data_IF_993994570030
#
_entry.id   IF_993994570030
#
_cell.length_a   1.000
_cell.length_b   1.000
_cell.length_c   1.000
_cell.angle_alpha   90.00
_cell.angle_beta   90.00
_cell.angle_gamma   90.00
#
_symmetry.space_group_name_H-M   'P 1'
#
loop_
_entity.id
_entity.type
_entity.pdbx_description
1 polymer ?
#
# COMPACT_ATOMS: atom_id res chain seq x y z
N UNK A 1 -6.25 0.57 22.78
CA UNK A 1 -5.85 -0.39 21.61
C UNK A 1 -4.34 0.18 21.49
N UNK A 2 -3.39 -1.02 21.43
CA UNK A 2 -1.76 -0.59 21.49
C UNK A 2 -1.49 0.60 19.84
N UNK A 3 -2.21 0.38 19.09
CA UNK A 3 -2.12 1.28 17.51
C UNK A 3 -2.10 2.19 18.02
N UNK A 4 -3.58 2.52 18.00
CA UNK A 4 -4.13 3.84 18.57
C UNK A 4 -3.71 4.42 19.45
N UNK A 5 -2.74 3.71 20.68
CA UNK A 5 -2.20 4.54 21.81
C UNK A 5 -1.07 5.71 21.42
N UNK A 6 -0.71 5.03 20.18
CA UNK A 6 0.43 6.27 20.09
C UNK A 6 0.25 7.59 19.55
N UNK A 7 1.34 8.46 19.42
CA UNK A 7 1.09 9.94 19.05
C UNK A 7 1.00 10.21 17.74
N UNK A 8 1.73 8.81 16.87
CA UNK A 8 2.58 9.33 15.45
C UNK A 8 1.66 7.81 14.78
N UNK A 9 0.55 7.56 14.25
CA UNK A 9 -0.11 6.16 13.75
C UNK A 9 0.80 5.79 12.58
N UNK A 10 1.47 6.57 11.67
CA UNK A 10 2.00 6.98 10.47
C UNK A 10 3.57 6.06 10.93
N UNK A 11 4.39 6.94 12.42
CA UNK A 11 5.41 5.97 12.62
C UNK A 11 5.35 5.00 13.09
N UNK A 12 4.12 4.22 13.51
CA UNK A 12 3.60 2.59 13.94
C UNK A 12 3.87 1.58 12.89
N UNK A 13 2.99 2.36 11.82
CA UNK A 13 2.69 1.78 10.88
C UNK A 13 4.13 1.63 9.49
N UNK A 14 4.49 2.54 9.66
CA UNK A 14 5.39 2.00 8.95
C UNK A 14 6.69 1.81 9.35
N UNK A 15 6.76 1.38 10.74
CA UNK A 15 7.71 0.48 11.22
C UNK A 15 7.24 -1.16 11.75
N UNK A 16 5.87 -1.22 11.74
CA UNK A 16 4.80 -2.30 11.19
C UNK A 16 5.57 -2.91 9.57
N UNK A 17 5.50 -2.31 8.47
CA UNK A 17 6.01 -2.71 7.17
C UNK A 17 6.84 -2.66 7.34
N UNK A 18 8.14 -2.04 7.86
CA UNK A 18 9.73 -2.57 7.74
C UNK A 18 9.60 -3.78 8.36
N UNK A 19 8.85 -4.21 9.43
CA UNK A 19 9.02 -5.77 9.88
C UNK A 19 8.34 -6.75 9.05
N UNK A 20 6.84 -6.64 8.17
CA UNK A 20 6.59 -6.98 7.12
C UNK A 20 7.77 -7.93 6.33
N UNK A 21 7.77 -9.56 5.84
CA UNK A 21 8.08 -9.48 4.63
C UNK A 21 7.31 -9.36 3.72
N UNK A 22 7.84 -8.96 2.46
CA UNK A 22 7.32 -8.79 1.31
C UNK A 22 5.75 -9.87 0.78
N UNK A 23 4.72 -9.35 0.52
CA UNK A 23 3.80 -10.12 0.71
C UNK A 23 3.34 -10.34 2.16
N UNK A 24 4.11 -9.74 2.80
CA UNK A 24 3.06 -10.64 4.56
C UNK A 24 2.52 -10.02 4.88
N UNK A 25 1.06 -10.35 5.36
CA UNK A 25 -0.20 -9.56 5.99
C UNK A 25 -0.10 -9.41 7.42
N UNK A 26 -0.56 -8.18 7.34
CA UNK A 26 -1.17 -7.25 8.54
C UNK A 26 -2.30 -7.15 8.94
N UNK A 27 -3.27 -7.90 10.24
CA UNK A 27 -4.33 -7.64 10.71
C UNK A 27 -4.34 -6.88 12.22
N UNK A 28 -5.08 -6.20 11.41
CA UNK A 28 -5.06 -4.73 12.39
C UNK A 28 -6.66 -4.64 13.16
N UNK A 29 -7.23 -4.75 14.35
CA UNK A 29 -8.28 -5.22 15.09
C UNK A 29 -8.39 -4.29 16.07
N UNK A 30 -9.63 -3.31 15.41
CA UNK A 30 -9.13 -1.90 16.35
C UNK A 30 -10.81 -1.34 16.54
N UNK A 31 -10.60 -0.25 17.61
CA UNK A 31 -12.30 0.37 17.74
C UNK A 31 -12.34 1.82 16.03
N UNK A 32 -13.35 1.07 16.00
CA UNK A 32 -13.06 2.67 14.42
C UNK A 32 -14.48 3.49 14.85
N UNK A 33 -15.77 3.31 15.65
CA UNK A 33 -16.22 4.18 16.20
C UNK A 33 -16.64 4.38 17.41
N UNK A 34 -16.18 5.76 17.52
CA UNK A 34 -16.74 6.66 18.64
C UNK A 34 -18.28 6.19 19.30
N UNK A 35 -18.12 5.77 20.37
CA UNK A 35 -19.56 5.10 21.13
C UNK A 35 -18.95 6.23 22.66
N UNK A 36 -19.88 7.16 23.33
CA UNK A 36 -20.04 7.63 24.38
C UNK A 36 -20.12 6.41 25.71
N UNK A 37 -20.63 4.99 25.57
CA UNK A 37 -20.28 4.04 26.53
C UNK A 37 -18.72 3.26 26.95
N UNK A 38 -17.89 3.71 26.09
CA UNK A 38 -16.42 4.11 26.12
C UNK A 38 -16.18 4.90 27.35
N UNK A 39 -16.76 6.07 27.54
CA UNK A 39 -16.60 6.98 28.58
C UNK A 39 -16.57 6.27 29.85
N UNK A 40 -17.78 5.48 29.45
CA UNK A 40 -18.21 5.32 31.06
C UNK A 40 -17.77 3.63 31.33
N UNK A 41 -16.70 3.07 30.47
CA UNK A 41 -16.08 2.39 31.12
C UNK A 41 -14.51 2.97 31.47
N UNK A 42 -14.12 3.21 30.57
CA UNK A 42 -12.63 3.92 30.41
C UNK A 42 -12.55 5.11 30.79
N UNK A 43 -13.43 5.77 30.91
CA UNK A 43 -13.20 7.61 31.71
C UNK A 43 -12.59 7.60 32.65
N UNK A 44 -12.54 6.48 33.38
CA UNK A 44 -12.05 6.74 34.48
C UNK A 44 -10.88 6.55 34.91
N UNK A 45 -10.00 6.38 34.29
CA UNK A 45 -8.29 6.17 33.55
C UNK A 45 -8.04 7.76 33.03
N UNK A 46 -7.14 7.93 33.70
CA UNK A 46 -6.55 9.58 33.24
C UNK A 46 -5.81 9.11 31.92
N UNK A 47 -5.36 8.60 31.23
CA UNK A 47 -4.64 7.95 29.81
C UNK A 47 -5.84 7.85 28.67
N UNK A 48 -7.58 7.63 29.16
CA UNK A 48 -8.46 8.14 28.07
C UNK A 48 -8.68 9.59 27.63
N UNK A 49 -8.51 10.19 28.36
CA UNK A 49 -8.77 11.87 27.86
C UNK A 49 -7.25 12.52 27.45
N UNK A 50 -7.71 13.46 26.56
CA UNK A 50 -6.47 13.70 25.70
C UNK A 50 -6.97 15.19 25.66
N UNK A 51 -6.67 16.40 26.56
CA UNK A 51 -7.40 18.01 26.32
C UNK A 51 -8.19 17.91 26.80
N UNK A 52 -8.85 17.59 27.62
CA UNK A 52 -10.47 17.25 27.90
C UNK A 52 -11.17 16.64 27.35
N UNK A 53 -10.96 15.99 26.06
CA UNK A 53 -12.21 14.95 24.87
C UNK A 53 -11.47 13.92 25.22
N UNK A 54 -12.75 13.04 24.82
CA UNK A 54 -12.67 11.89 24.84
C UNK A 54 -11.40 11.17 23.29
N UNK A 55 -10.80 10.18 23.78
CA UNK A 55 -9.73 9.82 22.29
C UNK A 55 -10.57 9.29 21.92
N UNK A 56 -11.33 9.92 20.71
CA UNK A 56 -12.02 9.55 19.53
C UNK A 56 -11.18 8.65 18.76
N UNK A 57 -11.46 7.34 18.39
CA UNK A 57 -11.36 6.30 17.50
C UNK A 57 -10.74 6.80 15.88
N UNK A 58 -9.69 6.43 15.66
CA UNK A 58 -9.34 6.30 14.28
C UNK A 58 -10.83 5.71 13.79
N UNK A 59 -11.10 6.73 12.42
CA UNK A 59 -12.39 6.24 11.86
C UNK A 59 -11.66 4.94 10.32
N UNK A 60 -12.72 4.22 9.95
CA UNK A 60 -12.11 3.40 8.81
C UNK A 60 -11.51 4.41 7.54
N UNK A 61 -11.78 5.67 7.01
CA UNK A 61 -11.28 6.34 5.87
C UNK A 61 -10.23 7.13 6.59
N UNK A 62 -9.97 7.11 7.89
CA UNK A 62 -8.76 8.28 8.65
C UNK A 62 -7.70 6.46 8.30
N UNK A 63 -7.75 5.79 9.17
CA UNK A 63 -6.76 4.04 8.77
C UNK A 63 -6.58 4.12 7.45
N UNK A 64 -7.29 4.32 6.45
CA UNK A 64 -7.53 3.92 4.84
C UNK A 64 -5.82 5.29 4.43
N UNK A 65 -6.31 6.20 4.97
CA UNK A 65 -5.43 7.34 4.56
C UNK A 65 -4.10 7.07 5.30
N UNK A 66 -4.31 6.80 6.37
CA UNK A 66 -2.78 6.56 6.88
C UNK A 66 -1.99 5.12 6.31
N UNK A 67 -2.75 4.40 5.92
CA UNK A 67 -2.22 3.06 4.88
C UNK A 67 -1.44 3.72 3.78
N UNK A 68 -2.65 4.26 2.77
CA UNK A 68 -1.86 5.29 2.08
C UNK A 68 -0.93 6.07 1.79
N UNK A 69 -1.08 7.29 3.00
CA UNK A 69 0.29 7.99 3.06
C UNK A 69 1.34 7.63 3.28
N UNK A 70 1.67 6.31 3.84
CA UNK A 70 2.85 5.50 4.40
C UNK A 70 3.51 4.98 2.98
N UNK A 71 2.28 4.25 2.42
CA UNK A 71 2.68 3.68 0.54
C UNK A 71 3.18 2.18 0.91
N UNK A 72 3.86 1.54 0.12
CA UNK A 72 4.84 0.19 0.11
C UNK A 72 3.46 -1.12 0.85
N UNK A 73 1.98 -0.55 0.75
CA UNK A 73 0.55 -1.35 1.51
C UNK A 73 -0.05 -1.73 0.20
N UNK A 74 -0.58 -2.85 -0.28
CA UNK A 74 -2.19 -2.66 -0.94
C UNK A 74 -3.31 -1.92 -0.41
N UNK A 75 -4.36 -1.78 -1.34
CA UNK A 75 -5.13 -1.30 -0.80
C UNK A 75 -5.44 -1.88 0.52
N UNK A 76 -5.79 -1.67 1.29
CA UNK A 76 -6.84 -1.86 2.88
C UNK A 76 -8.20 -2.68 2.66
N UNK A 77 -8.37 -3.74 3.46
CA UNK A 77 -9.54 -4.26 3.06
C UNK A 77 -10.29 -4.78 4.56
N UNK A 78 -11.33 -4.02 4.38
CA UNK A 78 -11.98 -4.19 5.72
C UNK A 78 -13.31 -5.47 5.94
N UNK A 79 -13.22 -6.23 7.46
CA UNK A 79 -14.49 -7.24 7.20
C UNK A 79 -15.91 -6.15 6.89
N UNK A 80 -16.77 -6.50 6.35
CA UNK A 80 -18.24 -6.53 5.89
C UNK A 80 -19.12 -5.96 7.33
N UNK A 81 -18.67 -6.93 8.68
CA UNK A 81 -19.53 -6.18 9.76
C UNK A 81 -18.31 -5.83 10.89
N UNK A 82 -18.45 -4.85 11.07
CA UNK A 82 -18.17 -4.12 12.88
C UNK A 82 -18.89 -5.09 13.78
N UNK A 83 -18.42 -5.34 15.04
CA UNK A 83 -19.05 -5.80 16.01
C UNK A 83 -19.89 -4.95 16.60
N UNK A 84 -20.69 -5.54 17.50
CA UNK A 84 -21.50 -4.63 18.62
C UNK A 84 -20.84 -3.57 19.29
N UNK A 85 -19.75 -3.89 19.62
CA UNK A 85 -18.52 -2.91 20.20
C UNK A 85 -17.59 -1.85 19.34
N UNK A 86 -18.05 -1.78 18.09
CA UNK A 86 -17.68 -1.06 16.77
C UNK A 86 -16.17 -1.13 16.86
N UNK A 87 -15.84 -2.57 16.78
CA UNK A 87 -14.58 -2.77 16.47
C UNK A 87 -14.64 -3.09 14.88
N UNK A 88 -13.27 -3.31 14.00
CA UNK A 88 -13.02 -3.13 12.51
C UNK A 88 -11.78 -4.30 12.73
N UNK A 89 -11.96 -5.40 11.65
CA UNK A 89 -10.76 -6.22 11.68
C UNK A 89 -10.52 -5.30 9.96
N UNK A 90 -9.50 -4.22 10.08
CA UNK A 90 -8.59 -4.50 8.79
C UNK A 90 -7.57 -5.48 8.45
N UNK A 91 -7.39 -5.72 7.05
CA UNK A 91 -6.68 -6.61 6.60
C UNK A 91 -5.98 -5.80 5.70
N UNK A 92 -3.99 -5.70 5.63
CA UNK A 92 -3.46 -5.17 4.82
C UNK A 92 -2.46 -5.62 4.40
N UNK A 93 -2.05 -5.96 3.21
CA UNK A 93 -0.79 -6.50 2.42
C UNK A 93 0.64 -5.37 2.34
N UNK A 94 1.98 -6.24 2.72
CA UNK A 94 3.04 -5.14 2.50
C UNK A 94 3.10 -5.90 1.22
N UNK A 95 3.06 -4.61 -0.31
CA UNK A 95 3.74 -4.88 -1.64
C UNK A 95 4.57 -5.34 -1.85
N UNK A 96 4.57 -6.73 -2.62
CA UNK A 96 5.16 -7.23 -3.51
C UNK A 96 6.45 -6.27 -4.53
N UNK A 97 5.84 -5.27 -4.93
CA UNK A 97 5.80 -4.25 -5.51
C UNK A 97 7.48 -3.96 -5.34
N UNK A 98 8.73 -4.62 -6.21
CA UNK A 98 10.23 -3.75 -5.83
C UNK A 98 9.72 -2.60 -6.14
N UNK A 99 10.80 -1.47 -5.70
CA UNK A 99 10.81 -0.04 -6.01
C UNK A 99 11.32 0.23 -7.00
N UNK A 100 10.80 -0.19 -8.32
CA UNK A 100 10.69 0.04 -9.87
C UNK A 100 11.07 1.67 -9.83
N UNK A 101 10.88 2.53 -8.83
CA UNK A 101 10.96 3.89 -9.21
C UNK A 101 12.42 4.43 -9.68
N UNK A 102 12.85 3.71 -8.21
CA UNK A 102 14.59 3.86 -7.60
C UNK A 102 15.26 3.32 -9.23
N UNK A 103 15.49 2.41 -9.77
CA UNK A 103 16.10 1.93 -10.91
C UNK A 103 15.57 2.86 -12.12
N UNK A 104 14.36 3.42 -12.80
CA UNK A 104 13.99 4.08 -13.48
C UNK A 104 15.05 5.00 -13.98
N UNK A 105 15.14 5.92 -12.51
CA UNK A 105 15.47 7.32 -12.69
C UNK A 105 17.10 6.92 -13.08
N UNK A 106 17.83 5.70 -13.24
CA UNK A 106 18.88 5.13 -13.37
C UNK A 106 19.09 5.31 -15.31
N UNK A 107 17.73 4.74 -15.52
CA UNK A 107 18.13 4.62 -17.18
C UNK A 107 18.28 5.51 -18.33
N UNK A 108 19.25 5.41 -19.46
CA UNK A 108 19.39 6.23 -20.21
C UNK A 108 18.35 6.75 -21.29
N UNK A 109 18.62 7.04 -22.11
CA UNK A 109 17.11 7.98 -22.82
C UNK A 109 16.05 6.75 -23.38
N UNK A 110 16.10 5.90 -23.71
CA UNK A 110 14.92 5.13 -23.60
C UNK A 110 14.85 3.64 -22.80
N UNK A 111 13.71 3.24 -22.36
CA UNK A 111 13.23 2.51 -21.09
C UNK A 111 12.21 1.77 -21.64
N UNK A 112 12.34 0.53 -21.50
CA UNK A 112 11.13 -0.68 -21.71
C UNK A 112 10.70 -1.13 -20.43
N UNK A 113 9.14 -0.52 -20.20
CA UNK A 113 8.77 -1.46 -18.90
C UNK A 113 7.33 -2.43 -19.53
N UNK A 114 8.16 -3.60 -19.23
CA UNK A 114 7.23 -4.93 -19.50
C UNK A 114 6.71 -5.23 -18.02
N UNK A 115 5.21 -5.02 -18.06
CA UNK A 115 4.22 -5.92 -17.24
C UNK A 115 3.96 -7.40 -17.80
N UNK A 116 3.81 -8.16 -16.74
CA UNK A 116 3.72 -9.26 -17.29
C UNK A 116 2.99 -10.40 -16.05
N UNK A 117 2.38 -10.83 -16.18
CA UNK A 117 1.70 -12.38 -14.90
C UNK A 117 2.41 -13.52 -14.83
N UNK A 118 2.86 -13.45 -13.45
CA UNK A 118 4.40 -14.95 -13.24
C UNK A 118 3.62 -15.93 -13.42
N UNK A 119 2.66 -16.41 -13.95
CA UNK A 119 1.76 -17.59 -14.03
C UNK A 119 2.64 -18.14 -15.47
N UNK A 120 2.63 -17.66 -16.78
CA UNK A 120 2.96 -17.61 -18.20
C UNK A 120 4.28 -18.01 -18.57
N UNK A 121 5.24 -17.16 -18.06
CA UNK A 121 5.96 -16.85 -18.53
C UNK A 121 6.71 -15.65 -19.84
N UNK A 122 5.40 -15.30 -19.83
CA UNK A 122 5.42 -14.42 -21.13
C UNK A 122 6.35 -13.07 -21.44
N UNK A 123 6.62 -12.77 -20.44
CA UNK A 123 7.75 -11.70 -20.16
C UNK A 123 9.30 -12.09 -20.53
N UNK A 124 9.30 -13.95 -20.47
CA UNK A 124 10.84 -14.16 -21.10
C UNK A 124 10.84 -14.55 -22.70
N UNK A 125 9.59 -14.69 -23.20
CA UNK A 125 9.41 -15.21 -24.10
C UNK A 125 9.12 -13.79 -25.61
N UNK A 126 8.78 -12.50 -24.87
CA UNK A 126 9.00 -11.42 -25.43
C UNK A 126 10.03 -10.58 -25.27
N UNK A 127 11.07 -10.61 -24.07
CA UNK A 127 12.78 -9.98 -23.85
C UNK A 127 13.27 -9.86 -25.33
N UNK A 128 13.37 -11.13 -25.96
CA UNK A 128 14.59 -11.53 -27.11
C UNK A 128 13.64 -10.78 -28.38
N UNK A 129 12.40 -9.55 -28.44
CA UNK A 129 12.02 -9.39 -29.43
C UNK A 129 11.66 -7.72 -29.18
N UNK A 130 12.47 -7.45 -28.14
CA UNK A 130 12.75 -6.15 -27.76
C UNK A 130 13.77 -5.45 -27.74
N UNK A 131 13.95 -4.30 -28.31
CA UNK A 131 15.39 -3.57 -28.86
C UNK A 131 15.67 -3.88 -27.44
N UNK A 132 17.21 -3.98 -27.94
CA UNK A 132 18.73 -4.38 -26.77
C UNK A 132 18.96 -3.09 -25.59
N UNK A 133 18.22 -2.23 -25.44
CA UNK A 133 18.46 -1.17 -24.31
C UNK A 133 17.11 -1.64 -23.26
N UNK A 134 18.23 -1.27 -21.72
CA UNK A 134 17.32 -1.51 -20.98
C UNK A 134 16.06 -1.78 -20.66
N UNK A 135 15.53 -3.20 -20.14
CA UNK A 135 14.71 -3.48 -20.09
C UNK A 135 14.89 -4.18 -18.66
N UNK A 136 13.31 -3.34 -18.34
CA UNK A 136 13.07 -3.99 -17.04
C UNK A 136 11.73 -4.79 -17.17
N UNK A 137 11.36 -5.75 -16.29
CA UNK A 137 10.44 -7.01 -16.48
C UNK A 137 9.51 -6.89 -14.77
N UNK A 138 8.50 -6.58 -14.90
CA UNK A 138 7.70 -6.26 -13.23
C UNK A 138 6.45 -7.37 -13.56
N UNK A 139 6.77 -7.90 -12.70
CA UNK A 139 6.09 -9.11 -11.86
C UNK A 139 4.85 -9.08 -11.46
N UNK A 140 3.90 -8.82 -11.50
CA UNK A 140 2.96 -8.80 -10.94
C UNK A 140 2.27 -7.67 -10.16
N UNK A 141 2.77 -6.62 -9.82
CA UNK A 141 2.18 -5.84 -8.78
C UNK A 141 2.61 -4.44 -8.96
N UNK A 142 2.11 -3.56 -10.25
CA UNK A 142 1.91 -2.45 -9.96
C UNK A 142 0.78 -1.63 -10.43
N UNK A 143 0.58 -0.91 -9.01
CA UNK A 143 -1.08 0.21 -8.71
C UNK A 143 -0.86 0.43 -9.98
N UNK A 144 -2.01 1.67 -10.24
CA UNK A 144 -2.28 2.55 -10.90
C UNK A 144 -1.05 3.52 -10.89
N UNK A 145 -0.88 4.17 -9.13
CA UNK A 145 -0.42 5.42 -8.90
C UNK A 145 1.16 4.73 -8.98
N UNK A 146 1.72 3.70 -9.04
CA UNK A 146 3.17 3.38 -9.72
C UNK A 146 3.50 3.60 -10.93
N UNK A 147 2.31 3.27 -12.20
CA UNK A 147 2.15 3.75 -13.53
C UNK A 147 2.66 5.06 -13.49
N UNK A 148 1.61 5.80 -13.15
CA UNK A 148 1.18 7.37 -13.29
C UNK A 148 2.37 7.83 -12.76
N UNK A 149 3.05 7.71 -11.56
CA UNK A 149 3.89 8.52 -10.95
C UNK A 149 5.39 7.78 -11.78
N UNK A 150 5.49 6.62 -12.44
CA UNK A 150 6.51 6.65 -13.65
C UNK A 150 6.53 7.59 -14.67
N UNK A 151 5.23 7.24 -15.40
CA UNK A 151 4.84 8.17 -16.39
C UNK A 151 5.55 9.35 -15.99
N UNK A 152 4.76 10.24 -15.02
CA UNK A 152 5.18 12.04 -14.64
C UNK A 152 7.06 11.81 -14.84
N UNK A 153 7.44 10.81 -13.84
CA UNK A 153 9.19 11.11 -14.03
C UNK A 153 9.64 11.25 -15.13
N UNK A 154 9.28 10.21 -16.00
CA UNK A 154 9.72 9.79 -17.35
C UNK A 154 10.08 10.74 -18.09
N UNK A 155 8.56 11.88 -18.19
CA UNK A 155 7.92 13.05 -18.90
C UNK A 155 9.09 14.21 -18.40
N UNK A 156 8.96 14.25 -17.11
CA UNK A 156 9.70 15.31 -16.66
C UNK A 156 11.31 15.29 -17.29
N UNK A 157 11.44 14.02 -17.70
CA UNK A 157 13.17 14.28 -17.53
C UNK A 157 13.38 13.81 -19.44
N UNK A 158 12.27 13.96 -20.20
CA UNK A 158 12.41 13.96 -21.63
C UNK A 158 13.29 12.73 -21.84
N UNK A 159 12.48 11.32 -21.23
CA UNK A 159 13.03 10.55 -21.52
C UNK A 159 12.08 9.76 -22.05
N UNK A 160 12.70 8.98 -23.14
CA UNK A 160 11.37 8.13 -24.23
C UNK A 160 10.84 6.49 -23.17
N UNK A 161 9.64 6.36 -22.98
CA UNK A 161 9.19 6.10 -22.34
C UNK A 161 8.10 4.86 -23.41
N UNK A 162 8.43 3.53 -23.24
CA UNK A 162 7.45 1.91 -23.95
C UNK A 162 7.11 1.55 -23.12
N UNK A 163 5.85 1.05 -22.94
CA UNK A 163 5.27 0.60 -21.92
C UNK A 163 4.44 -0.63 -23.22
N UNK A 164 4.97 -1.93 -22.19
CA UNK A 164 4.29 -3.79 -22.82
C UNK A 164 3.27 -3.85 -21.79
N UNK A 165 1.68 -4.24 -22.00
CA UNK A 165 1.51 -5.04 -21.20
C UNK A 165 1.33 -6.48 -21.88
N UNK A 166 1.62 -7.02 -21.24
CA UNK A 166 1.70 -8.70 -21.57
C UNK A 166 1.02 -9.30 -20.66
N UNK A 167 -0.57 -9.81 -21.33
CA UNK A 167 -1.65 -10.52 -20.50
C UNK A 167 -1.66 -11.69 -21.41
N UNK A 168 -2.24 -12.80 -20.92
CA UNK A 168 -2.96 -14.02 -21.92
C UNK A 168 -4.29 -13.02 -21.81
N UNK A 169 -4.55 -12.78 -23.32
CA UNK A 169 -6.01 -12.83 -23.81
C UNK A 169 -6.91 -14.15 -23.48
N UNK A 170 -7.36 -13.85 -22.25
CA UNK A 170 -8.31 -15.57 -21.98
C UNK A 170 -9.28 -15.44 -23.38
N UNK A 171 -8.91 -16.56 -23.93
CA UNK A 171 -10.07 -17.11 -24.17
C UNK A 171 -10.25 -18.79 -23.48
#
# INVERSE_FOLDING_TARGET
>A
SVLQTTNDINHSLNSLRRLLVPGGLLLVIELTLAHSYFDLIFGLFPYWWRDGHSRAPLTIDQWRQAFESIGGFEPMVVSAKTNAFGDSLMIVRKSTARSILIRLSEWQDQAWLLFADRAHNLSHALVPHLPSSNIEILLDTVTLDHISSTIDIMLKQHKQLHIVFAWPLGI
#
